data_IF_587638646542
#
_entry.id   IF_587638646542
#
_cell.length_a   1.000
_cell.length_b   1.000
_cell.length_c   1.000
_cell.angle_alpha   90.00
_cell.angle_beta   90.00
_cell.angle_gamma   90.00
#
_symmetry.space_group_name_H-M   'P 1'
#
loop_
_entity.id
_entity.type
_entity.pdbx_description
1 polymer ?
#
# COMPACT_ATOMS: atom_id res chain seq x y z
N UNK A 1 -3.50 -41.02 8.12
CA UNK A 1 -3.44 -39.80 10.08
C UNK A 1 -2.15 -39.58 10.26
N UNK A 2 -2.18 -38.18 9.86
CA UNK A 2 -1.02 -37.46 10.73
C UNK A 2 -1.32 -37.04 12.05
N UNK A 3 0.19 -37.48 12.58
CA UNK A 3 0.23 -37.66 14.26
C UNK A 3 0.56 -36.19 14.87
N UNK A 4 -0.08 -36.21 16.36
CA UNK A 4 -0.07 -35.04 16.71
C UNK A 4 1.19 -34.37 16.58
N UNK A 5 2.49 -35.39 16.90
CA UNK A 5 4.03 -35.24 16.90
C UNK A 5 4.27 -34.76 15.51
N UNK A 6 3.52 -34.89 14.08
CA UNK A 6 3.97 -34.54 13.05
C UNK A 6 3.25 -32.44 12.74
N UNK A 7 2.80 -32.17 13.57
CA UNK A 7 2.28 -30.80 13.69
C UNK A 7 3.11 -29.42 14.31
N UNK A 8 3.46 -28.51 13.46
CA UNK A 8 4.02 -27.76 14.11
C UNK A 8 2.89 -26.66 14.42
N UNK A 9 3.52 -25.11 15.68
CA UNK A 9 2.33 -24.58 15.62
C UNK A 9 3.28 -22.86 14.69
N UNK A 10 2.17 -22.48 14.47
CA UNK A 10 2.56 -21.13 14.01
C UNK A 10 1.66 -20.33 14.27
N UNK A 11 2.93 -19.13 14.62
CA UNK A 11 1.87 -17.66 15.04
C UNK A 11 1.66 -16.76 13.89
N UNK A 12 0.23 -16.26 14.09
CA UNK A 12 0.26 -15.41 12.79
C UNK A 12 -0.56 -13.91 13.37
N UNK A 13 -0.32 -12.81 13.23
CA UNK A 13 -1.37 -11.60 13.15
C UNK A 13 -2.43 -11.32 11.82
N UNK A 14 -3.28 -11.39 12.74
CA UNK A 14 -4.13 -10.57 11.82
C UNK A 14 -4.73 -9.03 12.07
N UNK A 15 -4.21 -8.26 13.16
CA UNK A 15 -4.71 -7.08 13.25
C UNK A 15 -5.61 -6.30 13.19
N UNK A 16 -5.82 -5.08 12.52
CA UNK A 16 -7.39 -4.79 12.09
C UNK A 16 -7.11 -4.89 10.37
N UNK A 17 -5.95 -6.13 9.74
CA UNK A 17 -5.82 -6.12 8.54
C UNK A 17 -7.20 -6.37 7.53
N UNK A 18 -7.68 -7.17 8.14
CA UNK A 18 -9.20 -8.04 7.40
C UNK A 18 -10.10 -6.97 7.80
N UNK A 19 -10.93 -5.80 8.32
CA UNK A 19 -11.11 -4.83 8.56
C UNK A 19 -10.76 -3.69 7.61
N UNK A 20 -9.09 -3.60 7.20
CA UNK A 20 -9.34 -2.35 6.31
C UNK A 20 -9.30 -3.06 5.11
N UNK A 21 -8.86 -4.34 4.83
CA UNK A 21 -9.07 -4.59 3.69
C UNK A 21 -10.69 -4.85 2.91
N UNK A 22 -11.45 -5.30 3.79
CA UNK A 22 -12.80 -5.21 3.63
C UNK A 22 -13.03 -4.05 2.60
N UNK A 23 -13.06 -2.68 3.52
CA UNK A 23 -13.19 -1.07 2.83
C UNK A 23 -12.39 -0.93 1.41
N UNK A 24 -11.19 -1.90 1.25
CA UNK A 24 -10.22 -1.87 0.64
C UNK A 24 -10.53 -2.41 -0.89
N UNK A 25 -11.17 -3.43 -0.47
CA UNK A 25 -12.19 -4.22 -1.56
C UNK A 25 -13.04 -3.91 -2.32
N UNK A 26 -14.05 -3.06 -1.48
CA UNK A 26 -15.22 -2.69 -1.54
C UNK A 26 -14.47 -0.99 -2.70
N UNK A 27 -13.64 -0.86 -2.26
CA UNK A 27 -13.39 0.35 -3.24
C UNK A 27 -12.69 0.34 -4.69
N UNK A 28 -12.49 -1.12 -4.73
CA UNK A 28 -11.71 -1.74 -5.96
C UNK A 28 -10.18 -1.23 -5.75
N UNK A 29 -9.66 -0.90 -4.62
CA UNK A 29 -8.49 -0.49 -4.68
C UNK A 29 -7.22 -0.98 -5.70
N UNK A 30 -6.83 -2.04 -5.31
CA UNK A 30 -5.99 -3.53 -6.10
C UNK A 30 -5.80 -2.95 -7.49
N UNK A 31 -7.11 -3.16 -8.23
CA UNK A 31 -7.53 -3.25 -9.36
C UNK A 31 -7.54 -1.86 -9.96
N UNK A 32 -7.92 -1.16 -9.25
CA UNK A 32 -7.89 0.32 -9.97
C UNK A 32 -6.18 1.05 -9.36
N UNK A 33 -5.18 0.65 -9.09
CA UNK A 33 -3.56 0.44 -8.98
C UNK A 33 -2.97 -0.35 -9.79
N UNK A 34 -3.59 -1.01 -10.34
CA UNK A 34 -3.26 -1.89 -11.67
C UNK A 34 -3.20 -1.30 -12.86
N UNK A 35 -4.54 -0.86 -12.95
CA UNK A 35 -5.06 -0.08 -14.27
C UNK A 35 -4.18 1.17 -14.30
N UNK A 36 -3.83 2.13 -12.90
CA UNK A 36 -3.44 3.16 -12.91
C UNK A 36 -1.52 2.95 -13.02
N UNK A 37 -1.05 1.91 -12.63
CA UNK A 37 0.23 1.47 -13.24
C UNK A 37 0.99 0.18 -13.21
N UNK A 38 0.44 -0.19 -14.62
CA UNK A 38 0.58 -1.10 -15.02
C UNK A 38 1.97 -1.78 -14.96
N UNK A 39 2.04 -3.05 -14.61
CA UNK A 39 3.55 -3.93 -14.31
C UNK A 39 4.06 -4.49 -15.37
N UNK A 40 5.50 -4.20 -15.39
CA UNK A 40 6.26 -4.92 -16.83
C UNK A 40 5.97 -6.69 -16.34
N UNK A 41 5.51 -7.25 -17.44
CA UNK A 41 5.77 -9.03 -16.96
C UNK A 41 6.81 -9.49 -16.30
N UNK A 42 8.27 -8.62 -16.43
CA UNK A 42 9.57 -9.03 -16.14
C UNK A 42 9.37 -8.52 -14.44
N UNK A 43 8.94 -7.84 -13.70
CA UNK A 43 8.92 -7.55 -12.34
C UNK A 43 8.61 -8.57 -11.59
N UNK A 44 9.59 -8.91 -10.33
CA UNK A 44 9.18 -9.99 -9.25
C UNK A 44 8.25 -9.85 -8.41
N UNK A 45 7.98 -8.31 -8.10
CA UNK A 45 6.22 -8.09 -7.56
C UNK A 45 6.13 -6.96 -8.46
N UNK A 46 4.65 -7.10 -9.03
CA UNK A 46 3.73 -5.57 -9.15
C UNK A 46 3.47 -4.43 -8.40
N UNK A 47 3.54 -3.43 -9.36
CA UNK A 47 4.03 -2.00 -8.39
C UNK A 47 2.90 -2.19 -7.64
N UNK A 48 1.13 -2.58 -8.38
CA UNK A 48 0.48 -2.31 -8.01
C UNK A 48 -0.09 -3.08 -6.10
N UNK A 49 0.65 -4.26 -6.26
CA UNK A 49 0.55 -4.89 -5.07
C UNK A 49 1.89 -4.62 -3.99
N UNK A 50 2.72 -4.28 -4.39
CA UNK A 50 3.08 -3.56 -3.42
C UNK A 50 2.69 -2.05 -3.07
N UNK A 51 2.02 -1.37 -3.99
CA UNK A 51 1.11 -0.01 -3.30
C UNK A 51 0.32 -0.32 -2.55
N UNK A 52 -0.01 -1.25 -2.77
CA UNK A 52 -1.43 -1.98 -2.15
C UNK A 52 -0.90 -2.37 -0.74
N UNK A 53 0.09 -2.82 -0.50
CA UNK A 53 0.85 -2.67 1.27
C UNK A 53 1.20 -1.53 1.58
N UNK A 54 1.40 -0.87 0.77
CA UNK A 54 2.13 0.55 1.38
C UNK A 54 0.54 1.28 1.91
N UNK A 55 -0.22 1.39 1.07
CA UNK A 55 -1.74 1.59 1.86
C UNK A 55 -2.24 0.87 3.01
N UNK A 56 -2.21 -0.26 3.06
CA UNK A 56 -2.38 -0.88 4.30
C UNK A 56 -1.72 -0.66 5.45
N UNK A 57 -0.44 -0.27 5.28
CA UNK A 57 0.62 -0.05 5.94
C UNK A 57 0.44 1.42 6.70
N UNK A 58 0.24 2.35 6.05
CA UNK A 58 -0.39 3.96 6.14
C UNK A 58 -1.37 3.85 7.01
N UNK A 59 -2.65 2.81 6.57
CA UNK A 59 -3.81 2.88 7.42
C UNK A 59 -3.72 2.24 8.88
N UNK A 60 -2.99 0.93 9.51
CA UNK A 60 -2.25 0.61 10.54
C UNK A 60 -1.45 0.99 11.01
N UNK A 61 -0.29 1.50 10.48
CA UNK A 61 0.67 1.48 11.70
C UNK A 61 1.65 3.22 11.02
N UNK A 62 1.62 3.49 9.76
CA UNK A 62 2.39 4.00 9.30
C UNK A 62 4.35 3.82 9.38
N UNK A 63 4.53 2.74 9.45
CA UNK A 63 5.79 2.72 9.49
C UNK A 63 6.78 3.00 8.30
N UNK A 64 8.30 2.86 8.39
CA UNK A 64 9.06 3.75 7.26
C UNK A 64 8.84 2.52 6.29
N UNK A 65 9.39 3.19 5.28
CA UNK A 65 9.24 2.15 4.13
C UNK A 65 10.22 1.06 3.52
N UNK A 66 11.19 1.09 4.60
CA UNK A 66 12.57 0.37 4.73
C UNK A 66 12.19 -1.11 5.82
N UNK A 67 11.30 -0.63 6.33
CA UNK A 67 10.85 -1.53 7.29
C UNK A 67 9.69 -2.31 6.69
N UNK A 68 9.18 -2.78 5.50
CA UNK A 68 7.27 -2.80 5.03
C UNK A 68 8.10 -4.26 4.84
N UNK A 69 9.61 -4.95 4.74
CA UNK A 69 9.42 -6.35 4.74
C UNK A 69 8.76 -6.81 6.62
N UNK A 70 9.96 -6.60 7.29
CA UNK A 70 9.88 -6.63 8.30
C UNK A 70 8.46 -6.55 9.22
N UNK A 71 7.62 -5.65 8.80
CA UNK A 71 6.35 -5.42 9.41
C UNK A 71 5.01 -6.02 9.00
N UNK A 72 5.43 -6.23 7.88
CA UNK A 72 4.65 -7.92 6.88
C UNK A 72 4.88 -9.18 7.06
N UNK A 73 5.70 -9.70 7.42
CA UNK A 73 6.24 -10.66 7.90
C UNK A 73 5.54 -11.25 8.79
N UNK A 74 4.64 -10.73 10.23
CA UNK A 74 4.25 -11.28 11.15
C UNK A 74 3.09 -11.73 10.52
N UNK A 75 2.13 -11.59 9.66
CA UNK A 75 0.96 -11.20 9.11
C UNK A 75 0.39 -12.32 7.98
N UNK A 76 -0.42 -13.03 8.24
CA UNK A 76 -0.52 -13.73 7.13
C UNK A 76 -0.99 -13.17 5.43
N UNK A 77 0.03 -13.74 4.53
CA UNK A 77 0.06 -12.72 3.71
C UNK A 77 -0.90 -12.49 2.92
N UNK A 78 -2.04 -13.34 2.78
CA UNK A 78 -2.71 -13.21 2.12
C UNK A 78 -3.88 -12.20 2.81
N UNK A 79 -3.39 -11.47 3.70
CA UNK A 79 -4.34 -10.26 4.18
C UNK A 79 -3.79 -8.96 3.44
N UNK A 80 -2.41 -9.06 2.95
CA UNK A 80 -2.00 -7.99 1.69
C UNK A 80 -1.99 -8.41 0.40
N UNK A 81 -2.72 -9.07 -0.07
CA UNK A 81 -3.15 -9.87 -1.47
C UNK A 81 -1.47 -10.43 -2.17
N UNK A 82 -0.62 -11.10 -0.93
CA UNK A 82 0.45 -11.35 -1.29
C UNK A 82 0.52 -12.40 -1.61
N UNK A 83 1.60 -13.31 -2.61
CA UNK A 83 1.52 -14.91 -2.22
C UNK A 83 2.52 -15.42 -1.26
N UNK A 84 2.95 -16.52 -0.47
CA UNK A 84 3.32 -16.51 0.23
C UNK A 84 5.16 -16.08 0.30
N UNK A 85 5.70 -16.65 -1.55
CA UNK A 85 6.73 -16.46 -1.64
C UNK A 85 7.11 -14.53 -2.25
N UNK A 86 6.08 -13.87 -1.87
CA UNK A 86 5.99 -12.47 -2.32
C UNK A 86 6.45 -11.56 -1.16
N UNK A 87 6.35 -12.24 -0.07
CA UNK A 87 6.70 -11.67 1.42
C UNK A 87 7.68 -11.06 1.66
N UNK A 88 8.97 -11.70 1.10
CA UNK A 88 10.32 -11.40 1.14
C UNK A 88 10.56 -9.95 0.14
N UNK A 89 9.68 -10.07 -1.48
CA UNK A 89 9.79 -9.63 -2.09
C UNK A 89 9.71 -7.88 -1.84
N UNK A 90 9.37 -7.71 -0.86
CA UNK A 90 8.32 -6.29 -0.09
C UNK A 90 9.70 -5.64 0.23
N UNK A 91 10.50 -5.30 -0.38
CA UNK A 91 12.06 -4.07 -0.03
C UNK A 91 11.99 -3.14 -0.32
N UNK A 92 12.39 -2.12 0.16
CA UNK A 92 12.62 -0.34 -0.15
C UNK A 92 12.60 -0.06 -1.21
N UNK A 93 13.91 -0.83 -2.44
CA UNK A 93 13.87 -0.75 -3.67
C UNK A 93 12.81 -0.89 -4.42
N UNK A 94 12.10 -1.84 -4.10
CA UNK A 94 10.94 -2.18 -4.79
C UNK A 94 9.59 -1.27 -4.57
N UNK A 95 9.51 -1.43 -3.46
CA UNK A 95 8.41 0.03 -2.71
C UNK A 95 9.12 1.09 -3.48
N UNK A 96 9.92 1.96 -3.39
CA UNK A 96 10.64 2.99 -4.40
C UNK A 96 9.78 3.04 -6.14
N UNK A 97 10.52 1.86 -6.42
CA UNK A 97 10.29 1.92 -7.88
C UNK A 97 8.79 1.85 -8.23
N UNK A 98 7.95 1.15 -7.53
CA UNK A 98 6.28 1.39 -6.97
C UNK A 98 5.83 2.65 -6.84
N UNK A 99 6.51 3.45 -6.14
CA UNK A 99 6.17 5.28 -5.68
C UNK A 99 6.57 5.88 -7.23
N UNK A 100 7.67 5.93 -7.62
CA UNK A 100 8.19 6.14 -9.11
C UNK A 100 7.58 6.18 -10.51
N UNK A 101 7.21 4.64 -10.19
CA UNK A 101 6.13 4.73 -11.35
C UNK A 101 4.39 5.17 -11.16
N UNK A 102 4.28 5.59 -10.17
CA UNK A 102 2.91 5.85 -9.38
C UNK A 102 2.97 7.65 -9.60
N UNK A 103 4.25 7.83 -9.25
CA UNK A 103 4.47 9.53 -9.80
C UNK A 103 4.40 9.89 -11.08
N UNK A 104 4.99 9.32 -11.62
CA UNK A 104 4.66 8.94 -13.49
C UNK A 104 3.17 8.75 -14.32
N UNK A 105 2.45 8.22 -13.29
CA UNK A 105 1.17 7.72 -13.51
C UNK A 105 0.30 8.92 -13.49
N UNK A 106 -0.95 8.99 -14.04
CA UNK A 106 -1.72 9.82 -14.37
C UNK A 106 -3.08 10.01 -12.91
N UNK A 107 -2.15 10.47 -12.07
CA UNK A 107 -2.57 10.78 -10.43
C UNK A 107 -3.78 11.00 -10.40
N UNK A 108 -4.17 11.90 -11.07
CA UNK A 108 -5.32 13.07 -11.13
C UNK A 108 -6.36 11.96 -11.23
N UNK A 109 -6.51 11.46 -12.65
CA UNK A 109 -7.50 10.07 -13.16
C UNK A 109 -7.97 9.14 -11.79
N UNK A 110 -6.52 8.43 -11.72
CA UNK A 110 -6.94 7.56 -10.51
C UNK A 110 -7.55 7.82 -9.23
N UNK A 111 -7.39 9.27 -8.55
CA UNK A 111 -7.70 9.75 -7.53
C UNK A 111 -8.99 9.76 -7.86
N UNK A 112 -9.14 10.71 -8.97
CA UNK A 112 -10.78 10.84 -9.14
C UNK A 112 -11.70 9.74 -9.28
N UNK A 113 -11.17 8.36 -9.97
CA UNK A 113 -12.03 7.06 -10.08
C UNK A 113 -12.17 6.37 -8.52
N UNK A 114 -11.14 6.83 -7.67
CA UNK A 114 -11.24 6.23 -6.15
C UNK A 114 -11.99 6.73 -5.27
N UNK A 115 -12.27 8.52 -5.69
CA UNK A 115 -13.44 9.42 -4.76
C UNK A 115 -14.40 8.84 -5.50
N UNK A 116 -15.04 9.35 -6.90
CA UNK A 116 -16.07 8.66 -7.07
C UNK A 116 -16.68 7.37 -6.77
N UNK A 117 -15.52 6.46 -6.81
CA UNK A 117 -15.94 4.71 -6.33
C UNK A 117 -16.46 4.71 -4.96
N UNK A 118 -15.85 5.72 -3.80
CA UNK A 118 -16.19 5.86 -2.62
C UNK A 118 -17.32 6.44 -2.14
N UNK A 119 -17.57 7.68 -3.22
CA UNK A 119 -18.89 8.34 -2.71
C UNK A 119 -20.36 7.67 -2.92
N UNK A 120 -20.35 6.54 -4.64
CA UNK A 120 -20.91 5.43 -4.60
C UNK A 120 -21.40 4.10 -3.85
N UNK A 121 -19.92 3.84 -3.23
CA UNK A 121 -19.69 2.73 -2.88
C UNK A 121 -20.18 3.15 -1.30
N UNK A 122 -20.81 3.98 -0.65
CA UNK A 122 -20.39 4.18 0.80
C UNK A 122 -22.01 5.38 0.98
N UNK A 123 -22.27 5.89 -0.22
CA UNK A 123 -23.26 6.54 -0.43
C UNK A 123 -23.02 7.88 0.37
N UNK A 124 -22.29 8.65 -0.02
CA UNK A 124 -21.54 9.63 0.88
C UNK A 124 -22.18 11.33 0.19
N UNK A 125 -22.68 11.89 1.29
CA UNK A 125 -23.35 12.62 0.89
C UNK A 125 -22.84 14.08 0.36
N UNK A 126 -22.99 14.39 -0.31
CA UNK A 126 -21.89 15.40 -1.02
C UNK A 126 -22.11 17.06 -1.17
N UNK A 127 -23.30 17.25 -0.73
CA UNK A 127 -24.28 18.57 -0.35
C UNK A 127 -23.09 19.55 0.38
N UNK A 128 -22.16 19.20 0.96
CA UNK A 128 -21.14 19.67 1.10
C UNK A 128 -19.42 18.68 1.30
N UNK A 129 -18.53 19.59 0.79
CA UNK A 129 -17.38 19.28 0.32
C UNK A 129 -16.27 20.04 1.64
N UNK A 130 -15.48 19.13 2.14
CA UNK A 130 -14.54 19.86 3.21
C UNK A 130 -13.07 19.02 2.71
N UNK A 131 -12.47 19.53 2.11
CA UNK A 131 -11.16 19.16 1.65
C UNK A 131 -10.12 19.67 2.71
N UNK A 132 -9.61 19.04 4.01
CA UNK A 132 -8.78 19.72 4.93
C UNK A 132 -7.30 19.08 4.50
N UNK A 133 -6.79 19.52 3.33
CA UNK A 133 -5.23 19.64 2.56
C UNK A 133 -4.67 20.16 3.00
N UNK A 134 -4.02 19.77 4.48
CA UNK A 134 -2.39 20.61 4.91
C UNK A 134 -1.29 20.64 3.58
N UNK A 135 -1.56 21.46 2.85
CA UNK A 135 -0.31 21.31 1.82
C UNK A 135 0.75 21.80 2.14
N UNK A 136 1.96 21.03 2.43
CA UNK A 136 3.11 22.06 2.80
C UNK A 136 3.51 22.18 1.40
N UNK A 137 4.10 23.00 1.07
CA UNK A 137 4.99 23.24 -0.17
C UNK A 137 6.60 24.14 0.16
N UNK A 138 7.46 23.37 0.29
CA UNK A 138 9.19 23.36 0.52
C UNK A 138 9.75 23.93 -0.60
N UNK A 139 10.15 24.78 -0.77
CA UNK A 139 10.53 25.36 -2.64
C UNK A 139 11.84 26.85 -1.93
N UNK A 140 12.91 26.35 -2.58
CA UNK A 140 13.91 27.15 -2.60
C UNK A 140 14.99 26.63 -3.09
N UNK A 141 16.53 27.40 -3.52
CA UNK A 141 17.61 27.11 -4.08
C UNK A 141 18.01 26.52 -2.26
N UNK A 142 19.06 25.34 -2.17
CA UNK A 142 19.50 25.30 -0.87
C UNK A 142 21.03 24.57 -1.23
N UNK A 143 21.87 25.61 -1.75
CA UNK A 143 23.09 25.81 -1.62
C UNK A 143 24.02 24.93 -0.96
N UNK A 144 23.31 25.28 0.31
CA UNK A 144 24.23 24.72 1.43
C UNK A 144 24.39 22.95 2.45
N UNK A 145 22.89 22.67 1.06
CA UNK A 145 22.36 21.27 2.11
C UNK A 145 23.19 20.33 1.68
N UNK A 146 23.68 19.98 2.60
CA UNK A 146 24.78 18.75 2.45
C UNK A 146 24.52 17.41 2.88
N UNK A 147 22.51 17.42 3.09
CA UNK A 147 22.46 16.00 3.55
C UNK A 147 22.86 15.63 4.83
N UNK A 148 23.51 15.79 5.74
CA UNK A 148 23.92 15.66 7.24
C UNK A 148 22.87 15.69 8.11
N UNK A 149 21.91 14.82 8.79
CA UNK A 149 21.30 14.89 10.11
C UNK A 149 21.94 14.84 11.01
N UNK A 150 21.49 15.67 12.20
CA UNK A 150 22.76 15.78 13.57
C UNK A 150 22.67 14.12 14.67
#
# INVERSE_FOLDING_TARGET
MTRPEDLSLVHEMLGAAPLVDRFLDRLRLDELLEEAVPSSPLVKLPYARALGVFVRNFILDRGPVYALEERTIPFVPELFHLRPEEGHLLNDDRAGRALDALFDADRASFLNQLVIRAIREFRLEMSELHNDSTTITFTGEYPEADGRWM
#
